data_IF_602976148975
#
_entry.id   IF_602976148975
#
_cell.length_a   1.000
_cell.length_b   1.000
_cell.length_c   1.000
_cell.angle_alpha   90.00
_cell.angle_beta   90.00
_cell.angle_gamma   90.00
#
_symmetry.space_group_name_H-M   'P 1'
#
loop_
_entity.id
_entity.type
_entity.pdbx_description
1 polymer ?
#
# COMPACT_ATOMS: atom_id res chain seq x y z
N UNK A 1 -13.18 -16.52 -1.68
CA UNK A 1 -13.87 -17.35 -3.08
C UNK A 1 -13.59 -18.11 -4.20
N UNK A 2 -14.81 -19.42 -3.60
CA UNK A 2 -14.34 -20.66 -4.94
C UNK A 2 -14.55 -19.95 -6.02
N UNK A 3 -13.97 -21.06 -7.31
CA UNK A 3 -14.56 -20.57 -8.89
C UNK A 3 -15.61 -20.43 -9.62
N UNK A 4 -16.52 -21.69 -8.47
CA UNK A 4 -17.60 -21.42 -8.91
C UNK A 4 -18.86 -20.42 -7.93
N UNK A 5 -18.67 -19.77 -6.99
CA UNK A 5 -18.93 -18.69 -6.30
C UNK A 5 -18.81 -17.42 -7.20
N UNK A 6 -17.50 -17.11 -7.54
CA UNK A 6 -16.68 -16.41 -8.90
C UNK A 6 -17.67 -16.01 -9.82
N UNK A 7 -17.75 -17.22 -10.58
CA UNK A 7 -18.72 -16.99 -12.16
C UNK A 7 -19.76 -16.85 -11.49
N UNK A 8 -20.73 -17.19 -10.99
CA UNK A 8 -22.18 -16.81 -9.88
C UNK A 8 -22.21 -15.29 -9.95
N UNK A 9 -21.22 -14.36 -9.36
CA UNK A 9 -21.20 -13.68 -8.98
C UNK A 9 -20.86 -12.48 -10.18
N UNK A 10 -19.67 -12.95 -10.97
CA UNK A 10 -19.30 -12.47 -12.54
C UNK A 10 -20.74 -12.37 -13.47
N UNK A 11 -21.46 -13.17 -13.23
CA UNK A 11 -23.08 -13.45 -14.65
C UNK A 11 -24.04 -12.57 -13.79
N UNK A 12 -24.06 -12.34 -12.17
CA UNK A 12 -25.08 -11.39 -11.51
C UNK A 12 -24.55 -10.17 -11.93
N UNK A 13 -23.18 -9.66 -11.93
CA UNK A 13 -22.93 -8.30 -12.05
C UNK A 13 -23.28 -7.90 -13.71
N UNK A 14 -22.91 -8.75 -14.71
CA UNK A 14 -23.33 -8.78 -15.87
C UNK A 14 -24.15 -8.19 -16.10
N UNK A 15 -25.13 -8.91 -15.91
CA UNK A 15 -26.81 -8.68 -16.00
C UNK A 15 -27.53 -7.36 -15.26
N UNK A 16 -26.65 -6.60 -14.29
CA UNK A 16 -26.63 -5.50 -14.02
C UNK A 16 -26.26 -4.43 -14.12
N UNK A 17 -25.06 -4.16 -14.95
CA UNK A 17 -24.39 -3.70 -15.22
C UNK A 17 -24.51 -3.40 -17.42
N UNK A 18 -25.15 -4.47 -17.91
CA UNK A 18 -25.23 -4.30 -19.15
C UNK A 18 -26.32 -3.55 -19.69
N UNK A 19 -26.01 -3.03 -21.02
CA UNK A 19 -27.06 -1.89 -21.69
C UNK A 19 -27.16 -2.57 -22.59
N UNK A 20 -28.37 -1.42 -23.23
CA UNK A 20 -28.88 -2.03 -24.65
C UNK A 20 -27.86 -1.94 -25.57
N UNK A 21 -27.40 -2.41 -26.64
CA UNK A 21 -26.43 -2.29 -27.31
C UNK A 21 -24.72 -2.84 -27.02
N UNK A 22 -24.70 -3.49 -25.78
CA UNK A 22 -23.34 -4.08 -25.29
C UNK A 22 -23.46 -5.39 -25.68
N UNK A 23 -22.08 -5.83 -25.76
CA UNK A 23 -21.80 -7.55 -26.09
C UNK A 23 -22.24 -7.94 -24.48
N UNK A 24 -22.77 -9.24 -24.41
CA UNK A 24 -22.95 -9.94 -23.17
C UNK A 24 -21.24 -10.61 -22.34
N UNK A 25 -20.93 -11.29 -23.94
CA UNK A 25 -19.51 -11.77 -23.87
C UNK A 25 -18.55 -10.67 -22.88
N UNK A 26 -18.17 -9.56 -23.89
CA UNK A 26 -17.79 -8.44 -23.12
C UNK A 26 -17.63 -8.28 -21.46
N UNK A 27 -19.16 -7.75 -21.30
CA UNK A 27 -19.04 -7.26 -20.14
C UNK A 27 -18.46 -8.18 -19.33
N UNK A 28 -19.34 -9.63 -19.68
CA UNK A 28 -19.20 -10.15 -18.55
C UNK A 28 -17.62 -10.83 -18.75
N UNK A 29 -16.75 -11.00 -19.49
CA UNK A 29 -15.12 -10.72 -19.55
C UNK A 29 -14.71 -9.95 -18.70
N UNK A 30 -15.39 -8.83 -18.44
CA UNK A 30 -14.94 -7.45 -18.03
C UNK A 30 -14.82 -7.48 -16.09
N UNK A 31 -16.04 -7.76 -16.36
CA UNK A 31 -16.62 -8.54 -14.73
C UNK A 31 -15.55 -9.92 -13.89
N UNK A 32 -15.68 -10.47 -14.81
CA UNK A 32 -14.97 -11.82 -14.65
C UNK A 32 -13.29 -11.48 -14.22
N UNK A 33 -12.44 -10.53 -14.76
CA UNK A 33 -11.61 -9.92 -14.48
C UNK A 33 -11.37 -9.47 -13.69
N UNK A 34 -12.47 -8.32 -13.44
CA UNK A 34 -12.50 -7.71 -12.24
C UNK A 34 -12.64 -8.24 -10.81
N UNK A 35 -13.82 -9.57 -10.73
CA UNK A 35 -13.61 -10.07 -9.55
C UNK A 35 -12.47 -10.86 -9.44
N UNK A 36 -11.70 -11.55 -10.16
CA UNK A 36 -10.43 -12.19 -10.42
C UNK A 36 -9.06 -11.69 -9.44
N UNK A 37 -9.69 -10.29 -10.09
CA UNK A 37 -8.38 -9.28 -9.55
C UNK A 37 -9.05 -9.13 -7.97
N UNK A 38 -9.88 -8.58 -7.33
CA UNK A 38 -10.63 -8.84 -5.55
C UNK A 38 -10.00 -10.13 -5.36
N UNK A 39 -10.15 -11.52 -6.06
CA UNK A 39 -9.92 -12.76 -5.32
C UNK A 39 -8.48 -13.45 -5.45
N UNK A 40 -7.72 -12.34 -6.15
CA UNK A 40 -6.05 -12.35 -5.63
C UNK A 40 -5.26 -11.74 -4.65
N UNK A 41 -5.89 -10.26 -4.26
CA UNK A 41 -5.55 -9.35 -3.43
C UNK A 41 -4.69 -10.44 -2.34
N UNK A 42 -3.95 -10.27 -2.22
CA UNK A 42 -2.84 -11.04 -0.86
C UNK A 42 -3.37 -10.86 0.13
N UNK A 43 -4.08 -12.09 1.11
CA UNK A 43 -4.37 -11.67 2.32
C UNK A 43 -2.94 -11.30 3.32
N UNK A 44 -3.42 -9.83 3.69
CA UNK A 44 -2.56 -9.28 4.15
C UNK A 44 -2.49 -9.78 5.88
N UNK A 45 -1.51 -10.47 6.10
CA UNK A 45 -1.06 -11.45 7.29
C UNK A 45 -0.08 -9.95 7.96
N UNK A 46 -0.51 -10.55 9.81
CA UNK A 46 0.34 -9.70 10.54
C UNK A 46 1.52 -10.09 10.32
N UNK A 47 1.77 -11.24 10.11
CA UNK A 47 3.48 -12.12 10.18
C UNK A 47 3.86 -12.35 8.89
N UNK A 48 3.25 -11.94 7.86
CA UNK A 48 3.50 -11.25 6.28
C UNK A 48 4.28 -9.52 6.32
N UNK A 49 3.23 -8.88 7.26
CA UNK A 49 4.29 -7.89 7.69
C UNK A 49 5.60 -7.44 7.96
N UNK A 50 5.78 -8.54 9.24
CA UNK A 50 6.66 -8.74 9.71
C UNK A 50 7.93 -8.56 9.38
N UNK A 51 7.25 -10.10 7.86
CA UNK A 51 8.35 -10.58 7.53
C UNK A 51 9.28 -9.39 6.61
N UNK A 52 8.51 -8.19 5.96
CA UNK A 52 9.11 -7.42 5.48
C UNK A 52 9.62 -6.12 6.29
N UNK A 53 9.77 -6.61 7.46
CA UNK A 53 10.30 -5.45 8.38
C UNK A 53 9.46 -4.57 9.35
N UNK A 54 7.95 -4.92 9.28
CA UNK A 54 6.76 -4.14 10.30
C UNK A 54 7.54 -4.90 12.25
N UNK A 55 6.87 -3.99 12.26
CA UNK A 55 7.23 -4.27 14.25
C UNK A 55 5.59 -4.40 14.86
N UNK A 56 4.94 -5.71 15.08
CA UNK A 56 3.85 -5.85 15.20
C UNK A 56 3.81 -4.78 16.93
N UNK A 57 2.65 -4.69 17.34
CA UNK A 57 2.41 -3.83 18.66
C UNK A 57 1.13 -4.27 18.95
N UNK A 58 1.11 -4.73 20.16
CA UNK A 58 -0.23 -5.55 20.41
C UNK A 58 -0.44 -5.21 21.87
N UNK A 59 -1.85 -4.26 22.10
CA UNK A 59 -1.79 -3.95 24.04
C UNK A 59 -3.55 -4.03 24.14
N UNK A 60 -4.13 -4.19 24.51
CA UNK A 60 -5.55 -4.63 24.77
C UNK A 60 -6.41 -4.86 23.39
N UNK A 61 -7.15 -3.92 23.25
CA UNK A 61 -8.00 -4.46 21.97
C UNK A 61 -7.19 -4.18 20.58
N UNK A 62 -5.95 -3.63 20.89
CA UNK A 62 -5.29 -3.19 19.73
C UNK A 62 -4.53 -4.28 19.26
N UNK A 63 -4.40 -4.28 17.74
CA UNK A 63 -2.97 -5.04 16.89
C UNK A 63 -2.72 -4.04 15.52
N UNK A 64 -1.54 -4.09 15.42
CA UNK A 64 -0.86 -2.69 15.02
C UNK A 64 0.93 -3.35 14.59
N UNK A 65 0.66 -3.59 13.43
CA UNK A 65 2.44 -3.30 12.47
C UNK A 65 2.33 -1.83 12.33
N UNK A 66 3.67 -1.72 13.05
CA UNK A 66 4.18 -0.14 12.41
C UNK A 66 5.52 -0.05 11.48
N UNK A 67 5.63 0.47 10.42
CA UNK A 67 6.84 0.49 9.73
C UNK A 67 7.92 1.94 10.20
N UNK A 68 9.05 1.51 10.77
CA UNK A 68 9.90 2.51 11.09
C UNK A 68 10.73 3.46 10.05
N UNK A 69 11.28 2.18 9.13
CA UNK A 69 11.78 3.53 7.84
C UNK A 69 11.24 3.44 6.74
N UNK A 70 10.40 4.65 6.75
CA UNK A 70 9.69 5.31 5.92
C UNK A 70 10.35 6.18 5.08
N UNK A 71 11.74 6.09 5.17
CA UNK A 71 12.57 7.11 4.08
C UNK A 71 12.94 6.38 3.13
N UNK A 72 13.34 4.58 3.51
CA UNK A 72 13.90 4.02 2.28
C UNK A 72 12.36 3.16 1.58
N UNK A 73 11.10 3.08 2.78
CA UNK A 73 10.15 2.64 1.91
C UNK A 73 9.33 3.22 0.82
N UNK A 74 9.54 4.69 1.21
CA UNK A 74 9.07 6.15 0.17
C UNK A 74 9.96 5.82 -0.89
N UNK A 75 11.54 5.34 -0.45
CA UNK A 75 12.55 5.23 -2.18
C UNK A 75 13.37 6.95 -2.18
N UNK A 76 13.26 7.31 -0.61
CA UNK A 76 14.04 8.43 -0.47
C UNK A 76 15.67 7.76 0.39
N UNK A 77 16.88 8.45 -0.56
CA UNK A 77 17.39 7.80 0.09
C UNK A 77 18.75 9.09 0.24
N UNK A 78 19.23 9.22 2.02
CA UNK A 78 20.17 10.72 1.51
C UNK A 78 21.23 10.07 2.17
N UNK A 79 22.40 11.19 1.76
CA UNK A 79 23.95 10.97 2.32
C UNK A 79 24.03 12.62 2.81
N UNK A 80 25.05 11.92 4.33
CA UNK A 80 24.95 13.11 5.08
C UNK A 80 26.71 13.59 5.24
N UNK A 81 26.84 14.53 5.13
CA UNK A 81 28.09 15.09 5.85
C UNK A 81 28.28 14.88 7.36
N UNK A 82 29.68 14.81 8.04
CA UNK A 82 30.06 14.37 9.34
C UNK A 82 29.23 15.49 10.12
N UNK A 83 28.63 16.41 9.43
CA UNK A 83 27.84 17.87 10.71
C UNK A 83 26.47 17.36 10.36
N UNK A 84 26.12 16.25 10.39
CA UNK A 84 24.57 16.17 9.83
C UNK A 84 23.83 16.74 8.69
N UNK A 85 24.36 17.46 8.00
CA UNK A 85 24.21 17.86 6.82
C UNK A 85 23.83 17.27 5.70
N UNK A 86 22.31 17.00 4.64
CA UNK A 86 22.30 16.22 3.51
C UNK A 86 23.17 16.85 2.49
N UNK A 87 24.17 15.67 2.14
CA UNK A 87 25.02 16.03 1.18
C UNK A 87 24.83 15.64 -0.30
N UNK A 88 23.72 14.05 -0.37
CA UNK A 88 22.99 14.39 -1.55
C UNK A 88 21.86 13.10 -0.99
N UNK A 89 20.98 13.53 -1.75
CA UNK A 89 20.07 13.11 -1.99
C UNK A 89 18.94 12.02 -3.16
N UNK A 90 18.27 11.27 -3.57
CA UNK A 90 18.03 10.57 -4.35
C UNK A 90 16.26 10.71 -3.69
N UNK A 91 15.13 10.55 -5.09
CA UNK A 91 13.97 9.98 -4.52
C UNK A 91 13.86 8.76 -5.82
N UNK A 92 13.39 7.60 -5.24
CA UNK A 92 13.56 6.58 -6.57
C UNK A 92 14.25 6.50 -7.16
N UNK A 93 15.76 6.76 -7.27
CA UNK A 93 16.62 6.83 -7.97
C UNK A 93 17.33 7.94 -8.65
N UNK A 94 15.98 8.79 -8.51
CA UNK A 94 16.75 10.14 -9.10
C UNK A 94 16.96 11.45 -8.61
N UNK A 95 18.01 12.09 -8.81
CA UNK A 95 18.63 13.10 -7.60
C UNK A 95 17.35 14.02 -7.28
N UNK A 96 17.19 14.30 -6.49
CA UNK A 96 16.27 15.71 -5.95
C UNK A 96 17.59 16.82 -5.46
N UNK A 97 16.62 18.10 -5.15
CA UNK A 97 17.56 19.01 -4.22
C UNK A 97 17.64 18.72 -2.81
N UNK A 98 18.64 18.89 -1.71
CA UNK A 98 19.02 18.85 -0.05
C UNK A 98 17.81 19.23 0.43
N UNK A 99 17.31 20.42 0.11
CA UNK A 99 16.08 20.84 0.96
C UNK A 99 14.99 20.46 0.63
N UNK A 100 14.81 19.90 -0.33
CA UNK A 100 13.66 19.31 -0.75
C UNK A 100 13.56 17.61 -0.05
N UNK A 101 14.60 16.69 -0.33
CA UNK A 101 15.11 15.84 0.99
C UNK A 101 14.78 16.22 1.68
N UNK A 102 15.45 17.17 2.65
CA UNK A 102 15.23 17.65 4.37
C UNK A 102 13.98 17.74 4.51
N UNK A 103 12.96 18.68 4.05
CA UNK A 103 11.99 18.64 4.02
C UNK A 103 11.10 17.01 4.45
N UNK A 104 11.64 16.33 3.46
CA UNK A 104 10.34 15.03 2.79
C UNK A 104 10.96 14.30 4.24
N UNK A 105 12.51 14.41 4.41
CA UNK A 105 13.01 13.23 5.64
C UNK A 105 11.96 13.72 6.91
N UNK A 106 12.45 14.96 7.36
CA UNK A 106 11.95 15.22 8.63
C UNK A 106 10.39 14.69 8.55
N UNK A 107 9.34 15.12 7.64
CA UNK A 107 8.02 14.68 7.92
C UNK A 107 7.64 12.97 7.45
N UNK A 108 8.70 12.26 7.10
CA UNK A 108 8.96 10.58 6.97
C UNK A 108 9.20 10.31 8.21
N UNK A 109 10.30 11.06 8.95
CA UNK A 109 11.06 10.50 9.99
C UNK A 109 9.59 10.98 11.70
N UNK A 110 9.31 12.14 11.40
CA UNK A 110 8.17 12.27 12.57
C UNK A 110 6.79 11.48 12.41
N UNK A 111 6.42 11.08 11.08
CA UNK A 111 4.92 10.75 10.72
C UNK A 111 4.79 9.30 11.26
N UNK A 112 3.78 8.72 11.41
CA UNK A 112 3.58 7.68 11.65
C UNK A 112 2.65 6.48 10.79
N UNK A 113 3.04 5.46 10.56
CA UNK A 113 2.39 4.72 9.15
C UNK A 113 2.70 3.35 9.95
N UNK A 114 1.12 2.89 9.98
CA UNK A 114 0.37 1.12 10.43
C UNK A 114 -0.49 0.59 9.53
N UNK A 115 -0.25 -0.92 9.76
CA UNK A 115 -1.51 -1.42 9.64
C UNK A 115 -2.18 -2.26 10.69
N UNK A 116 -3.48 -1.64 10.59
CA UNK A 116 -4.21 -2.25 11.34
C UNK A 116 -4.74 -3.39 11.55
N UNK A 117 -4.77 -4.41 12.70
CA UNK A 117 -4.79 -5.86 11.91
C UNK A 117 -6.21 -6.10 12.28
N UNK A 118 -6.72 -5.60 12.99
CA UNK A 118 -8.44 -6.04 13.56
C UNK A 118 -9.20 -5.50 12.02
N UNK A 119 -9.13 -3.96 11.75
CA UNK A 119 -9.76 -3.44 11.03
C UNK A 119 -9.19 -3.87 9.31
N UNK A 120 -7.91 -4.11 9.18
CA UNK A 120 -7.30 -5.29 8.00
C UNK A 120 -6.79 -3.56 7.25
N UNK A 121 -6.77 -2.27 7.78
CA UNK A 121 -6.33 -1.23 6.93
C UNK A 121 -5.51 -0.18 7.13
N UNK A 122 -4.73 0.25 6.08
CA UNK A 122 -3.20 1.14 6.22
C UNK A 122 -3.95 2.16 7.04
N UNK A 123 -3.45 2.75 8.73
CA UNK A 123 -3.74 4.11 8.70
C UNK A 123 -2.49 4.78 9.18
N UNK A 124 -2.28 6.05 9.29
CA UNK A 124 -1.08 7.02 9.31
C UNK A 124 -1.10 8.33 10.36
N UNK A 125 -0.14 8.83 11.05
CA UNK A 125 -0.46 10.11 11.52
C UNK A 125 0.49 11.09 10.83
N UNK A 126 0.35 12.05 10.48
CA UNK A 126 0.78 13.26 10.06
C UNK A 126 1.72 12.61 8.57
N UNK A 127 1.09 12.14 8.05
CA UNK A 127 1.58 11.57 6.43
C UNK A 127 0.81 11.46 5.38
N UNK A 128 -0.01 12.28 5.53
CA UNK A 128 -0.75 12.40 4.60
C UNK A 128 -0.52 12.49 2.80
N UNK A 129 0.17 13.53 2.52
CA UNK A 129 1.22 13.36 1.32
C UNK A 129 1.71 12.04 0.63
N UNK A 130 2.04 11.22 1.93
CA UNK A 130 3.02 10.50 1.44
C UNK A 130 1.91 8.78 1.48
N UNK A 131 0.51 8.49 2.09
CA UNK A 131 0.17 7.79 2.07
C UNK A 131 -0.21 6.78 0.83
N UNK A 132 -0.64 7.18 0.27
CA UNK A 132 -1.00 6.66 -0.89
C UNK A 132 0.42 5.91 -1.16
N UNK A 133 1.27 6.26 -1.25
CA UNK A 133 2.70 5.77 -2.09
C UNK A 133 3.11 4.61 -1.10
N UNK A 134 3.71 4.99 0.11
CA UNK A 134 3.87 4.24 1.16
C UNK A 134 3.15 3.13 1.44
N UNK A 135 1.43 2.87 1.21
CA UNK A 135 0.40 1.86 0.84
C UNK A 135 0.83 0.94 -0.34
N UNK A 136 1.36 1.27 -1.71
CA UNK A 136 1.83 0.72 -2.49
C UNK A 136 2.83 0.24 -2.39
N UNK A 137 3.57 0.86 -2.00
CA UNK A 137 4.85 0.30 -1.77
C UNK A 137 5.45 -0.97 -0.98
N UNK A 138 4.57 -1.36 0.46
CA UNK A 138 4.02 -2.57 0.69
C UNK A 138 3.60 -3.23 0.39
N UNK A 139 2.24 -3.04 -0.60
CA UNK A 139 1.85 -3.76 -1.14
C UNK A 139 2.49 -4.77 -2.21
N UNK A 140 3.45 -3.80 -2.92
CA UNK A 140 4.58 -4.68 -3.12
C UNK A 140 5.72 -5.45 -3.21
N UNK A 141 5.48 -5.60 -1.91
CA UNK A 141 6.34 -6.39 -1.19
C UNK A 141 5.93 -8.00 -0.40
N UNK A 142 3.99 -7.83 -0.50
CA UNK A 142 3.73 -8.97 -0.18
C UNK A 142 3.28 -10.14 -1.69
#
# INVERSE_FOLDING_TARGET
MTNSQIFKKAHRWTKLTIQAGDSYQATFALCLRALYAESRKPVITAEALEAIGGNRWQKGDFDRVYFSDLMTLYGLICQYYKSGKISRATLRGEDISNSKANAMAFDLRSGKFWYDVNTGEYAHKDLAPYFSDLVTAIQSKI
#
